data_IF_159041578253
#
_entry.id   IF_159041578253
#
_cell.length_a   1.000
_cell.length_b   1.000
_cell.length_c   1.000
_cell.angle_alpha   90.00
_cell.angle_beta   90.00
_cell.angle_gamma   90.00
#
_symmetry.space_group_name_H-M   'P 1'
#
loop_
_entity.id
_entity.type
_entity.pdbx_description
1 polymer ?
#
# COMPACT_ATOMS: atom_id res chain seq x y z
N UNK A 1 -11.87 10.31 -2.66
CA UNK A 1 -10.22 9.54 -2.58
C UNK A 1 -10.21 11.30 -3.32
N UNK A 2 -10.29 11.88 -4.99
CA UNK A 2 -9.97 12.72 -5.60
C UNK A 2 -9.07 13.73 -5.32
N UNK A 3 -9.84 14.74 -4.03
CA UNK A 3 -9.04 15.84 -3.74
C UNK A 3 -7.79 15.55 -3.25
N UNK A 4 -7.83 14.42 -2.27
CA UNK A 4 -6.26 14.24 -1.64
C UNK A 4 -5.39 13.46 -2.51
N UNK A 5 -6.04 13.21 -3.62
CA UNK A 5 -5.32 12.75 -4.55
C UNK A 5 -4.79 14.07 -5.60
N UNK A 6 -5.11 15.49 -6.18
CA UNK A 6 -5.11 16.44 -6.72
C UNK A 6 -3.78 16.85 -5.71
N UNK A 7 -4.03 16.98 -4.48
CA UNK A 7 -3.10 17.86 -3.73
C UNK A 7 -1.72 16.74 -3.63
N UNK A 8 -1.83 15.80 -3.38
CA UNK A 8 -0.40 14.81 -3.38
C UNK A 8 0.17 14.86 -5.02
N UNK A 9 -0.74 14.70 -6.10
CA UNK A 9 0.62 14.95 -7.29
C UNK A 9 0.61 16.70 -7.64
N UNK A 10 -0.31 17.36 -7.26
CA UNK A 10 0.34 18.84 -7.36
C UNK A 10 1.57 19.41 -6.37
N UNK A 11 1.83 18.53 -5.31
CA UNK A 11 2.64 18.47 -4.60
C UNK A 11 4.20 17.32 -5.04
N UNK A 12 4.08 16.99 -6.14
CA UNK A 12 4.75 15.93 -6.88
C UNK A 12 4.88 14.30 -6.31
N UNK A 13 4.40 14.29 -5.38
CA UNK A 13 3.44 12.89 -4.73
C UNK A 13 2.91 12.09 -6.02
N UNK A 14 2.02 11.04 -5.64
CA UNK A 14 1.56 9.99 -6.37
C UNK A 14 0.33 9.53 -5.33
N UNK A 15 -0.99 8.84 -6.38
CA UNK A 15 -2.26 8.44 -5.49
C UNK A 15 -2.53 7.42 -6.20
N UNK A 16 -2.85 6.21 -5.47
CA UNK A 16 -3.34 4.86 -5.93
C UNK A 16 -4.51 4.08 -5.57
N UNK A 17 -5.52 3.57 -6.49
CA UNK A 17 -6.24 2.30 -5.76
C UNK A 17 -5.49 1.38 -5.22
N UNK A 18 -3.93 0.82 -5.28
CA UNK A 18 -3.14 -0.04 -5.52
C UNK A 18 -2.90 -0.63 -7.05
N UNK A 19 -4.18 -0.26 -8.24
CA UNK A 19 -3.92 -0.99 -9.69
C UNK A 19 -3.74 0.33 -10.52
N UNK A 20 -4.76 1.24 -9.85
CA UNK A 20 -4.93 2.25 -11.17
C UNK A 20 -4.73 3.89 -10.54
N UNK A 21 -4.49 5.00 -10.93
CA UNK A 21 -3.97 6.03 -10.27
C UNK A 21 -5.74 6.65 -9.79
N UNK A 22 -5.74 7.40 -8.64
CA UNK A 22 -6.69 7.57 -8.29
C UNK A 22 -7.57 9.02 -9.17
N UNK A 23 -7.00 9.68 -9.77
CA UNK A 23 -7.21 10.57 -10.73
C UNK A 23 -7.89 10.12 -12.05
N UNK A 24 -7.74 9.27 -12.30
CA UNK A 24 -7.95 8.07 -13.52
C UNK A 24 -9.69 7.42 -13.68
N UNK A 25 -9.45 7.30 -12.26
CA UNK A 25 -11.16 6.72 -11.49
C UNK A 25 -12.61 7.42 -11.70
N UNK A 26 -13.20 6.94 -12.56
CA UNK A 26 -14.51 7.37 -13.41
C UNK A 26 -15.84 7.04 -12.28
N UNK A 27 -16.11 7.44 -10.77
CA UNK A 27 -16.82 7.27 -10.20
C UNK A 27 -18.32 6.65 -11.02
N UNK A 28 -19.12 5.54 -10.45
CA UNK A 28 -20.18 4.81 -10.99
C UNK A 28 -21.90 4.82 -10.26
N UNK A 29 -21.54 5.34 -8.98
CA UNK A 29 -22.64 6.35 -8.25
C UNK A 29 -21.98 6.95 -7.03
N UNK A 30 -22.89 7.69 -6.33
CA UNK A 30 -23.02 8.16 -5.25
C UNK A 30 -22.24 7.58 -3.70
N UNK A 31 -20.90 8.16 -3.62
CA UNK A 31 -20.55 7.74 -2.36
C UNK A 31 -19.83 6.81 -2.42
N UNK A 32 -19.44 6.23 -3.91
CA UNK A 32 -18.13 5.27 -4.23
C UNK A 32 -16.77 5.01 -3.30
N UNK A 33 -16.51 3.91 -2.66
CA UNK A 33 -15.51 4.11 -2.31
C UNK A 33 -14.35 3.18 -3.27
N UNK A 34 -12.84 4.18 -2.50
CA UNK A 34 -11.94 3.28 -3.43
C UNK A 34 -10.60 3.39 -2.55
N UNK A 35 -10.18 1.97 -2.20
CA UNK A 35 -8.58 2.03 -1.08
C UNK A 35 -7.77 2.88 -2.28
N UNK A 36 -6.87 3.29 -1.10
CA UNK A 36 -6.60 4.92 -1.10
C UNK A 36 -4.96 4.91 -0.48
N UNK A 37 -4.13 4.93 -1.35
CA UNK A 37 -2.65 4.92 -0.97
C UNK A 37 -1.59 6.34 -1.89
N UNK A 38 -1.42 7.32 -1.06
CA UNK A 38 -0.80 8.38 -1.49
C UNK A 38 0.32 8.86 -0.71
N UNK A 39 1.50 9.45 -1.10
CA UNK A 39 2.99 9.64 -0.60
C UNK A 39 3.75 10.15 -1.79
N UNK A 40 5.01 9.21 -1.28
CA UNK A 40 6.03 10.06 -2.24
C UNK A 40 5.67 8.95 -3.28
N UNK A 41 6.65 9.44 -4.59
CA UNK A 41 5.75 8.84 -5.85
C UNK A 41 6.95 7.17 -6.15
N UNK A 42 8.11 7.30 -5.43
CA UNK A 42 8.77 6.02 -5.60
C UNK A 42 7.78 4.74 -4.22
N UNK A 43 7.86 5.75 -3.07
CA UNK A 43 7.05 4.41 -2.23
C UNK A 43 5.62 4.44 -2.42
N UNK A 44 4.93 4.93 -3.43
CA UNK A 44 3.39 4.74 -3.85
C UNK A 44 3.52 3.56 -5.35
N UNK A 45 4.76 4.26 -5.70
CA UNK A 45 4.96 3.20 -7.21
C UNK A 45 5.56 1.84 -6.35
N UNK A 46 6.55 1.48 -6.07
CA UNK A 46 6.91 0.42 -4.99
C UNK A 46 5.64 -0.15 -4.47
N UNK A 47 4.44 0.25 -3.93
CA UNK A 47 3.33 -0.74 -3.63
C UNK A 47 2.76 -1.37 -4.55
N UNK A 48 2.22 -0.68 -5.76
CA UNK A 48 1.76 -1.65 -6.87
C UNK A 48 3.03 -2.10 -7.66
N UNK A 49 3.87 -2.41 -7.33
CA UNK A 49 5.00 -3.19 -7.40
C UNK A 49 4.79 -4.82 -6.84
N UNK A 50 4.43 -4.55 -5.40
CA UNK A 50 4.50 -5.25 -4.42
C UNK A 50 3.06 -6.15 -4.19
N UNK A 51 2.07 -5.26 -4.79
CA UNK A 51 0.86 -6.50 -4.56
C UNK A 51 0.77 -7.25 -5.42
N UNK A 52 1.44 -7.52 -6.34
CA UNK A 52 1.41 -9.13 -7.23
C UNK A 52 2.40 -10.36 -6.22
N UNK A 53 3.02 -9.58 -5.19
CA UNK A 53 4.26 -10.58 -4.64
C UNK A 53 3.09 -10.66 -3.28
N UNK A 54 2.19 -9.69 -3.03
CA UNK A 54 1.17 -9.95 -1.62
C UNK A 54 2.41 -9.05 -0.60
N UNK A 55 2.11 -8.60 0.31
CA UNK A 55 3.03 -8.38 1.26
C UNK A 55 3.25 -9.96 1.86
N UNK A 56 4.76 -10.49 1.42
CA UNK A 56 5.47 -11.18 1.81
C UNK A 56 5.64 -11.16 3.17
N UNK A 57 5.41 -11.77 4.05
CA UNK A 57 5.99 -11.61 5.55
C UNK A 57 7.58 -11.80 5.55
N UNK A 58 7.86 -10.40 6.18
CA UNK A 58 9.04 -10.47 6.60
C UNK A 58 9.63 -11.95 7.67
N UNK A 59 10.14 -12.22 6.57
CA UNK A 59 10.60 -13.81 7.10
C UNK A 59 10.65 -13.85 8.49
N UNK A 60 9.90 -14.51 9.40
CA UNK A 60 9.52 -14.63 10.73
C UNK A 60 9.61 -13.28 11.70
N UNK A 61 8.95 -12.94 12.23
CA UNK A 61 9.49 -11.20 13.03
C UNK A 61 10.23 -11.68 14.43
N UNK A 62 11.80 -11.08 14.21
CA UNK A 62 12.99 -11.58 14.67
C UNK A 62 12.76 -11.68 16.51
N UNK A 63 11.46 -11.62 17.16
CA UNK A 63 11.38 -10.88 18.37
C UNK A 63 10.25 -11.68 19.29
N UNK A 64 9.56 -12.78 18.01
CA UNK A 64 9.10 -13.97 18.62
C UNK A 64 9.06 -15.26 18.19
N UNK A 65 10.51 -15.47 17.38
CA UNK A 65 10.68 -17.13 17.66
C UNK A 65 10.20 -17.81 18.34
N UNK A 66 9.88 -19.02 18.52
CA UNK A 66 9.70 -19.78 19.25
C UNK A 66 10.98 -19.96 20.69
N UNK A 67 10.61 -18.85 21.93
CA UNK A 67 11.38 -18.78 22.73
C UNK A 67 11.01 -20.21 23.70
N UNK A 68 11.76 -21.43 23.26
CA UNK A 68 12.03 -21.89 24.02
C UNK A 68 13.05 -22.23 24.15
N UNK A 69 13.60 -22.37 25.45
CA UNK A 69 14.52 -22.22 26.03
C UNK A 69 15.36 -23.82 27.06
N UNK A 70 14.84 -24.63 25.62
CA UNK A 70 14.69 -26.09 26.31
C UNK A 70 15.43 -26.71 25.07
N UNK A 71 16.60 -27.00 24.94
CA UNK A 71 17.50 -27.65 23.98
C UNK A 71 17.01 -28.98 24.66
N UNK A 72 15.79 -30.36 23.87
CA UNK A 72 16.01 -31.18 24.21
C UNK A 72 17.14 -32.54 23.10
N UNK A 73 17.84 -33.18 23.58
CA UNK A 73 18.65 -33.59 22.83
C UNK A 73 19.89 -32.88 21.73
#
# INVERSE_FOLDING_TARGET
ANPLALLAEEAGGAATDGTRRILDLVAREPHERAPLVLGAREEVARLGRDQAAGIAPQASPPLFGTRGLFRAG
#
